data_IF_029542742052
#
_entry.id   IF_029542742052
#
_cell.length_a   1.000
_cell.length_b   1.000
_cell.length_c   1.000
_cell.angle_alpha   90.00
_cell.angle_beta   90.00
_cell.angle_gamma   90.00
#
_symmetry.space_group_name_H-M   'P 1'
#
loop_
_entity.id
_entity.type
_entity.pdbx_description
1 polymer ?
#
# COMPACT_ATOMS: atom_id res chain seq x y z
N UNK A 1 27.71 3.11 -3.65
CA UNK A 1 27.22 1.82 -4.49
C UNK A 1 26.62 0.39 -3.98
N UNK A 2 27.37 0.09 -3.02
CA UNK A 2 26.50 -1.04 -2.71
C UNK A 2 25.41 -0.85 -2.22
N UNK A 3 24.80 -0.19 -1.38
CA UNK A 3 23.30 -0.40 -1.00
C UNK A 3 22.56 0.16 -2.18
N UNK A 4 22.81 0.95 -3.14
CA UNK A 4 21.77 1.09 -4.00
C UNK A 4 21.31 -0.88 -4.78
N UNK A 5 22.74 -1.39 -5.08
CA UNK A 5 22.19 -2.71 -5.63
C UNK A 5 21.40 -3.79 -4.92
N UNK A 6 21.45 -3.20 -3.36
CA UNK A 6 21.14 -4.25 -2.92
C UNK A 6 19.59 -3.87 -2.87
N UNK A 7 18.77 -2.67 -2.83
CA UNK A 7 17.70 -2.56 -2.97
C UNK A 7 17.28 -2.65 -4.08
N UNK A 8 18.03 -2.47 -5.37
CA UNK A 8 17.57 -3.04 -6.57
C UNK A 8 17.18 -4.43 -6.45
N UNK A 9 17.88 -5.30 -6.38
CA UNK A 9 17.20 -6.90 -6.36
C UNK A 9 16.23 -7.36 -5.15
N UNK A 10 16.02 -6.45 -4.05
CA UNK A 10 14.61 -6.41 -3.31
C UNK A 10 13.98 -5.97 -3.91
N UNK A 11 14.00 -4.97 -4.90
CA UNK A 11 12.83 -4.51 -5.74
C UNK A 11 12.01 -6.05 -6.90
N UNK A 12 12.91 -6.21 -7.69
CA UNK A 12 13.32 -7.06 -8.69
C UNK A 12 12.65 -8.28 -8.13
N UNK A 13 13.31 -9.14 -7.26
CA UNK A 13 12.86 -10.15 -6.33
C UNK A 13 11.70 -10.11 -6.07
N UNK A 14 10.83 -8.97 -5.33
CA UNK A 14 9.73 -8.60 -4.71
C UNK A 14 8.55 -8.43 -5.96
N UNK A 15 8.94 -7.93 -7.07
CA UNK A 15 8.05 -7.83 -8.09
C UNK A 15 7.39 -8.94 -8.98
N UNK A 16 9.06 -9.90 -8.83
CA UNK A 16 8.58 -11.86 -9.53
C UNK A 16 8.09 -12.41 -8.78
N UNK A 17 7.89 -11.90 -7.23
CA UNK A 17 7.26 -12.50 -6.02
C UNK A 17 5.89 -12.35 -6.36
N UNK A 18 5.60 -11.01 -6.61
CA UNK A 18 4.14 -10.97 -7.04
C UNK A 18 3.62 -11.69 -8.27
N UNK A 19 4.48 -12.19 -9.07
CA UNK A 19 4.23 -12.48 -10.82
C UNK A 19 3.78 -13.76 -10.12
N UNK A 20 5.02 -14.82 -9.40
CA UNK A 20 4.62 -15.98 -9.24
C UNK A 20 3.63 -16.58 -8.64
N UNK A 21 3.10 -15.33 -7.26
CA UNK A 21 2.04 -15.32 -6.64
C UNK A 21 0.97 -15.57 -7.22
N UNK A 22 0.47 -14.26 -8.49
CA UNK A 22 -0.52 -14.19 -9.20
C UNK A 22 -0.89 -15.61 -10.19
N UNK A 23 0.56 -16.22 -10.64
CA UNK A 23 0.57 -17.00 -11.14
C UNK A 23 -0.67 -18.67 -10.34
N UNK A 24 -0.36 -18.09 -9.09
CA UNK A 24 -0.78 -19.46 -8.17
C UNK A 24 -2.08 -19.39 -8.04
N UNK A 25 -2.52 -18.14 -7.37
CA UNK A 25 -4.05 -17.33 -7.47
C UNK A 25 -4.58 -17.84 -8.48
N UNK A 26 -3.96 -17.52 -9.84
CA UNK A 26 -5.01 -17.76 -10.96
C UNK A 26 -5.31 -19.12 -11.30
N UNK A 27 -4.16 -19.95 -10.73
CA UNK A 27 -4.41 -21.49 -10.97
C UNK A 27 -5.56 -21.91 -9.92
N UNK A 28 -5.35 -21.45 -8.58
CA UNK A 28 -6.48 -21.50 -7.57
C UNK A 28 -8.03 -21.58 -8.03
N UNK A 29 -8.29 -20.20 -8.76
CA UNK A 29 -9.35 -19.92 -9.37
C UNK A 29 -9.71 -20.50 -10.28
N UNK A 30 -9.30 -21.33 -11.01
CA UNK A 30 -9.39 -22.02 -12.20
C UNK A 30 -9.76 -23.10 -11.83
N UNK A 31 -9.13 -23.77 -10.72
CA UNK A 31 -9.41 -25.31 -10.30
C UNK A 31 -10.73 -25.41 -9.38
N UNK A 32 -10.72 -23.95 -8.84
CA UNK A 32 -11.99 -23.82 -8.04
C UNK A 32 -13.33 -23.54 -8.61
N UNK A 33 -13.11 -23.59 -10.45
CA UNK A 33 -14.54 -22.88 -10.74
C UNK A 33 -15.09 -21.73 -10.84
N UNK A 34 -14.20 -20.87 -10.40
CA UNK A 34 -14.95 -19.64 -9.39
C UNK A 34 -14.19 -18.47 -10.41
N UNK A 35 -14.32 -18.22 -11.46
CA UNK A 35 -14.29 -17.24 -12.65
C UNK A 35 -13.50 -17.61 -14.27
N UNK A 36 -13.37 -16.83 -15.37
CA UNK A 36 -12.47 -17.03 -16.42
C UNK A 36 -11.44 -16.68 -16.40
N UNK A 37 -10.43 -17.18 -16.87
CA UNK A 37 -8.68 -17.05 -16.32
C UNK A 37 -8.56 -15.47 -16.99
N UNK A 38 -8.73 -15.25 -18.14
CA UNK A 38 -8.68 -14.14 -18.85
C UNK A 38 -8.92 -13.02 -17.85
N UNK A 39 -10.25 -12.42 -17.19
CA UNK A 39 -9.94 -11.40 -16.73
C UNK A 39 -9.31 -10.89 -15.34
N UNK A 40 -8.94 -12.73 -14.51
CA UNK A 40 -7.90 -12.74 -13.65
C UNK A 40 -6.88 -12.28 -13.80
N UNK A 41 -6.37 -13.13 -14.51
CA UNK A 41 -5.19 -12.72 -15.62
C UNK A 41 -4.53 -11.41 -15.85
N UNK A 42 -5.42 -10.51 -16.70
CA UNK A 42 -5.39 -9.37 -17.06
C UNK A 42 -5.09 -8.22 -15.66
N UNK A 43 -5.69 -8.55 -14.62
CA UNK A 43 -5.90 -7.83 -13.13
C UNK A 43 -4.35 -8.21 -12.32
N UNK A 44 -3.75 -9.28 -12.74
CA UNK A 44 -2.44 -9.25 -11.66
C UNK A 44 -1.63 -8.78 -12.55
N UNK A 45 -1.83 -9.13 -14.17
CA UNK A 45 -0.54 -8.11 -14.67
C UNK A 45 -0.47 -6.72 -14.51
N UNK A 46 -1.55 -6.15 -14.71
CA UNK A 46 -1.55 -4.95 -14.37
C UNK A 46 -1.48 -4.12 -12.78
N UNK A 47 -2.30 -5.04 -11.92
CA UNK A 47 -1.37 -5.05 -10.64
C UNK A 47 -0.16 -5.39 -10.65
N UNK A 48 1.02 -6.02 -10.91
CA UNK A 48 2.17 -6.34 -11.01
C UNK A 48 2.93 -4.93 -12.03
N UNK A 49 2.32 -4.49 -12.78
CA UNK A 49 3.13 -3.24 -13.50
C UNK A 49 2.75 -1.94 -12.82
N UNK A 50 1.72 -2.10 -12.32
CA UNK A 50 1.32 -0.84 -11.37
C UNK A 50 2.08 -0.76 -10.60
N UNK A 51 2.52 -2.07 -9.32
CA UNK A 51 3.53 -2.03 -8.85
C UNK A 51 5.22 -1.97 -9.05
N UNK A 52 5.22 -1.98 -10.14
CA UNK A 52 6.63 -1.45 -11.08
C UNK A 52 6.56 -0.16 -11.45
N UNK A 53 5.70 0.43 -11.55
CA UNK A 53 5.61 1.68 -12.17
C UNK A 53 5.97 2.43 -10.77
N UNK A 54 4.95 2.51 -9.48
CA UNK A 54 5.16 2.98 -8.24
C UNK A 54 6.35 2.75 -7.93
N UNK A 55 7.00 1.82 -7.69
CA UNK A 55 8.63 1.36 -7.28
C UNK A 55 9.75 2.17 -8.35
N UNK A 56 9.25 2.49 -9.29
CA UNK A 56 10.30 3.16 -10.25
C UNK A 56 8.97 3.98 -10.82
N UNK A 57 9.06 5.28 -11.08
CA UNK A 57 8.50 6.18 -11.23
C UNK A 57 9.35 6.97 -12.10
N UNK A 58 9.16 7.10 -13.93
CA UNK A 58 9.43 7.54 -14.94
C UNK A 58 10.81 6.51 -14.97
N UNK A 59 10.69 5.15 -14.74
CA UNK A 59 11.90 4.37 -15.00
C UNK A 59 13.25 4.59 -13.56
N UNK A 60 12.96 5.16 -13.05
CA UNK A 60 13.77 5.60 -11.64
C UNK A 60 13.70 5.10 -10.34
N UNK A 61 14.70 4.42 -9.91
CA UNK A 61 14.34 3.30 -8.35
C UNK A 61 14.08 4.62 -7.31
N UNK A 62 12.69 4.38 -6.67
CA UNK A 62 12.42 5.14 -5.60
C UNK A 62 12.53 4.54 -4.55
N UNK A 63 13.92 5.19 -3.86
CA UNK A 63 14.63 4.58 -2.34
C UNK A 63 13.35 4.55 -1.55
N UNK A 64 12.25 5.63 -1.21
CA UNK A 64 11.79 5.49 -0.39
C UNK A 64 10.70 4.85 -0.12
N UNK A 65 9.75 4.38 -1.59
CA UNK A 65 9.24 3.57 -1.71
C UNK A 65 9.43 2.18 -1.55
N UNK A 66 10.46 1.91 -2.16
CA UNK A 66 11.24 0.45 -1.85
C UNK A 66 11.37 0.10 -0.27
N UNK A 67 12.10 1.42 -0.05
CA UNK A 67 12.10 1.01 1.94
C UNK A 67 10.70 1.16 2.54
N UNK A 68 9.98 1.62 2.12
CA UNK A 68 8.29 1.43 2.40
C UNK A 68 7.85 0.03 2.45
N UNK A 69 8.19 -0.62 1.04
CA UNK A 69 7.44 -1.79 1.44
C UNK A 69 8.39 -2.67 1.58
N UNK A 70 9.38 -2.62 2.09
CA UNK A 70 10.40 -3.47 2.66
C UNK A 70 9.85 -3.73 4.22
N UNK A 71 9.79 -2.12 4.84
CA UNK A 71 9.12 -2.73 6.28
C UNK A 71 7.85 -2.93 6.47
N UNK A 72 7.01 -3.29 5.24
CA UNK A 72 5.53 -3.75 5.58
C UNK A 72 5.42 -5.15 4.97
N UNK A 73 6.21 -5.45 4.09
CA UNK A 73 6.63 -6.93 3.99
C UNK A 73 7.19 -7.94 4.96
N UNK A 74 8.26 -7.11 5.86
CA UNK A 74 9.09 -7.85 6.59
C UNK A 74 8.56 -7.49 8.45
N UNK A 75 7.22 -7.71 8.43
CA UNK A 75 6.93 -7.18 9.79
C UNK A 75 7.45 -7.67 11.17
N UNK A 76 7.53 -8.95 11.04
CA UNK A 76 8.08 -10.10 12.14
C UNK A 76 9.64 -9.21 12.10
N UNK A 77 10.23 -8.58 11.63
CA UNK A 77 11.25 -8.15 12.06
C UNK A 77 11.69 -7.07 12.94
N UNK A 78 12.34 -7.17 14.22
CA UNK A 78 11.78 -6.30 15.35
C UNK A 78 12.75 -5.13 14.96
N UNK A 79 13.67 -4.81 14.21
CA UNK A 79 14.06 -3.64 14.02
C UNK A 79 13.33 -2.83 13.21
N UNK A 80 12.04 -2.91 12.50
CA UNK A 80 11.51 -2.65 11.70
C UNK A 80 10.09 -2.32 12.53
N UNK A 81 9.64 -2.76 13.72
CA UNK A 81 8.82 -2.54 14.51
C UNK A 81 8.78 -0.95 15.15
N UNK A 82 9.56 -0.25 14.83
CA UNK A 82 9.00 0.78 15.20
C UNK A 82 8.91 1.57 14.12
N UNK A 83 9.07 1.76 12.89
CA UNK A 83 9.44 2.52 11.79
C UNK A 83 7.63 2.10 10.94
N UNK A 84 7.42 1.17 11.52
CA UNK A 84 5.87 0.32 10.74
C UNK A 84 5.42 0.89 11.96
N UNK A 85 4.96 1.17 13.20
CA UNK A 85 4.28 1.93 14.16
C UNK A 85 3.99 3.05 13.23
N UNK A 86 5.10 3.57 13.02
CA UNK A 86 5.33 5.17 12.67
C UNK A 86 4.26 5.31 11.37
N UNK A 87 4.17 3.96 10.24
CA UNK A 87 3.58 4.03 9.09
C UNK A 87 2.01 3.89 9.46
N UNK A 88 2.01 3.21 10.61
CA UNK A 88 0.50 2.83 11.14
C UNK A 88 -0.05 4.34 11.77
N UNK A 89 0.23 4.70 12.34
CA UNK A 89 0.17 5.74 13.37
C UNK A 89 -0.29 6.27 12.48
N UNK A 90 0.13 7.14 10.61
CA UNK A 90 -0.05 7.75 9.62
C UNK A 90 -1.26 7.86 9.24
N UNK A 91 -1.19 6.38 8.86
CA UNK A 91 -2.64 5.39 8.39
C UNK A 91 -3.67 5.61 9.43
N UNK A 92 -3.81 5.91 10.48
CA UNK A 92 -5.26 5.99 11.46
C UNK A 92 -5.09 7.42 11.62
N UNK A 93 -4.09 8.17 11.70
CA UNK A 93 -4.54 9.77 11.26
C UNK A 93 -5.14 10.41 10.09
N UNK A 94 -5.09 9.59 9.09
CA UNK A 94 -5.51 9.91 8.00
C UNK A 94 -6.94 9.14 8.07
N UNK A 95 -7.20 8.23 8.20
CA UNK A 95 -8.52 7.22 8.86
C UNK A 95 -9.13 7.97 9.60
N UNK A 96 -9.09 8.69 10.72
CA UNK A 96 -9.34 9.55 11.60
C UNK A 96 -9.75 11.07 10.51
N UNK A 97 -9.14 11.54 10.02
CA UNK A 97 -9.53 12.14 9.35
C UNK A 97 -10.55 11.96 8.16
N UNK A 98 -10.61 10.75 7.53
CA UNK A 98 -11.76 10.61 6.56
C UNK A 98 -12.74 10.46 7.17
N UNK A 99 -13.31 9.82 8.10
CA UNK A 99 -14.36 9.63 9.35
C UNK A 99 -14.84 10.85 10.08
N UNK A 100 -13.81 11.68 10.37
CA UNK A 100 -14.06 13.52 10.82
C UNK A 100 -14.81 14.15 9.65
N UNK A 101 -14.58 14.27 8.09
CA UNK A 101 -14.71 14.67 7.28
C UNK A 101 -16.38 14.77 6.93
N UNK A 102 -16.16 13.13 6.70
CA UNK A 102 -17.55 12.27 6.62
C UNK A 102 -18.71 12.56 7.66
N UNK A 103 -18.39 12.70 8.95
CA UNK A 103 -19.50 12.66 9.69
C UNK A 103 -19.85 14.17 9.51
N UNK A 104 -18.72 15.20 9.36
CA UNK A 104 -19.07 16.79 9.44
C UNK A 104 -20.14 17.04 8.00
N UNK A 105 -19.52 16.29 6.96
CA UNK A 105 -20.75 16.53 5.82
C UNK A 105 -21.80 15.88 5.98
N UNK A 106 -21.74 14.81 6.84
CA UNK A 106 -23.46 14.05 7.26
C UNK A 106 -24.48 15.20 8.33
N UNK A 107 -23.46 15.66 9.12
CA UNK A 107 -24.20 16.77 10.36
C UNK A 107 -24.55 18.07 9.73
N UNK A 108 -23.69 18.62 8.80
CA UNK A 108 -23.96 19.54 8.06
C UNK A 108 -25.31 19.64 6.82
N UNK A 109 -25.10 18.54 6.46
CA UNK A 109 -26.53 18.18 5.58
C UNK A 109 -27.97 18.09 6.17
N UNK A 110 -27.99 17.16 7.38
CA UNK A 110 -28.74 17.43 8.55
C UNK A 110 -28.91 18.73 9.25
N UNK A 111 -28.32 19.73 9.06
CA UNK A 111 -28.64 20.92 9.52
C UNK A 111 -29.41 21.87 8.63
N UNK A 112 -28.75 22.03 7.36
CA UNK A 112 -29.21 23.05 6.34
C UNK A 112 -29.62 22.23 4.84
N UNK A 113 -29.59 20.93 4.82
CA UNK A 113 -29.61 20.33 3.65
C UNK A 113 -28.61 20.57 2.34
N UNK A 114 -29.06 20.45 1.00
CA UNK A 114 -28.48 20.71 0.22
C UNK A 114 -28.30 22.24 -0.12
N UNK A 115 -27.67 22.91 1.01
CA UNK A 115 -28.31 24.51 0.16
C UNK A 115 -27.08 24.74 0.10
N UNK A 116 -26.51 26.22 -0.56
CA UNK A 116 -25.19 26.76 -0.44
C UNK A 116 -24.54 27.55 0.94
N UNK A 117 -22.87 26.87 0.72
CA UNK A 117 -22.80 27.41 1.92
C UNK A 117 -22.64 29.07 1.95
N UNK A 118 -22.13 29.74 2.92
CA UNK A 118 -22.41 31.15 3.70
C UNK A 118 -21.17 31.79 2.97
N UNK A 119 -20.01 30.49 2.71
CA UNK A 119 -18.41 31.27 2.03
C UNK A 119 -18.57 31.12 0.82
N UNK A 120 -20.17 30.94 0.11
CA UNK A 120 -19.91 30.45 -1.29
C UNK A 120 -19.54 29.14 -2.00
N UNK A 121 -19.34 28.45 -1.11
CA UNK A 121 -18.95 26.94 -1.45
C UNK A 121 -20.72 26.05 -1.64
N UNK A 122 -20.25 25.12 -2.19
CA UNK A 122 -21.07 23.99 -2.75
C UNK A 122 -21.90 23.58 -1.64
N UNK A 123 -21.56 23.71 -0.53
CA UNK A 123 -22.16 23.22 0.81
C UNK A 123 -21.54 21.77 0.73
N UNK A 124 -22.74 20.78 1.02
CA UNK A 124 -22.29 19.31 1.02
C UNK A 124 -21.56 18.86 0.21
N UNK A 125 -21.62 19.20 -0.85
CA UNK A 125 -20.65 18.59 -1.96
C UNK A 125 -19.51 18.51 -2.10
N UNK A 126 -18.98 20.53 -1.83
CA UNK A 126 -17.94 20.25 -1.09
C UNK A 126 -17.18 19.83 -0.16
N UNK A 127 -17.92 19.00 1.04
CA UNK A 127 -17.39 18.54 2.07
C UNK A 127 -17.13 16.81 1.71
N UNK A 128 -18.21 16.60 1.01
CA UNK A 128 -18.22 15.33 0.28
C UNK A 128 -16.95 15.10 -0.87
N UNK A 129 -16.55 15.88 -1.35
CA UNK A 129 -15.28 15.89 -2.44
C UNK A 129 -14.57 15.85 -1.64
N UNK A 130 -14.21 16.31 -0.34
CA UNK A 130 -12.97 16.47 0.57
C UNK A 130 -12.46 14.98 1.35
N UNK A 131 -13.33 14.02 1.33
CA UNK A 131 -13.27 12.61 1.09
C UNK A 131 -12.71 12.08 0.62
N UNK A 132 -12.56 12.65 -0.39
CA UNK A 132 -11.87 11.56 -1.17
C UNK A 132 -10.52 11.62 -1.33
N UNK A 133 -9.95 13.64 -0.85
CA UNK A 133 -8.25 13.62 -0.24
C UNK A 133 -7.32 12.66 0.35
N UNK A 134 -6.21 12.37 -0.15
CA UNK A 134 -5.36 11.44 0.48
C UNK A 134 -3.90 12.68 0.39
N UNK A 135 -3.86 12.48 1.48
CA UNK A 135 -2.34 13.27 2.19
C UNK A 135 -1.12 12.14 2.15
N UNK A 136 -1.52 10.32 2.56
CA UNK A 136 -0.45 9.65 2.83
C UNK A 136 -0.53 8.32 1.67
N UNK A 137 -0.88 9.09 0.48
CA UNK A 137 -1.36 8.20 -0.89
C UNK A 137 -0.54 6.84 -1.03
N UNK A 138 1.39 7.03 -0.81
CA UNK A 138 1.81 6.08 -1.04
C UNK A 138 2.22 4.97 -0.12
N UNK A 139 1.55 5.57 1.37
CA UNK A 139 1.09 4.30 2.33
C UNK A 139 0.01 3.58 2.23
N UNK A 140 -0.88 3.98 1.05
CA UNK A 140 -2.19 2.97 0.67
C UNK A 140 -1.56 2.26 -0.17
N UNK A 141 -0.98 2.94 -1.22
CA UNK A 141 -0.49 2.12 -2.19
C UNK A 141 0.38 1.12 -2.16
N UNK A 142 1.12 1.12 -1.44
CA UNK A 142 1.96 -0.25 -0.70
C UNK A 142 1.16 -1.05 -0.47
N UNK A 143 0.35 -1.00 0.15
CA UNK A 143 -0.38 -2.19 0.85
C UNK A 143 -1.00 -2.79 -0.37
N UNK A 144 -1.43 -2.30 -1.62
CA UNK A 144 -1.41 -3.79 -2.82
C UNK A 144 -0.70 -3.86 -3.36
N UNK A 145 0.74 -3.97 -3.44
CA UNK A 145 1.83 -4.40 -2.99
C UNK A 145 2.14 -5.75 -2.58
N UNK A 146 1.50 -5.62 -1.12
CA UNK A 146 1.81 -6.99 -0.55
C UNK A 146 1.63 -8.05 -1.28
N UNK A 147 2.51 -9.17 -0.98
CA UNK A 147 2.69 -10.57 -1.14
C UNK A 147 2.68 -11.43 0.33
N UNK A 148 2.47 -12.86 0.20
CA UNK A 148 2.15 -13.60 1.38
C UNK A 148 3.95 -13.78 2.12
N UNK A 149 3.94 -13.87 2.92
CA UNK A 149 5.01 -14.15 3.72
C UNK A 149 5.90 -15.00 3.24
N UNK A 150 5.56 -16.31 2.75
CA UNK A 150 5.94 -17.46 1.95
C UNK A 150 6.71 -17.28 1.10
N UNK A 151 5.79 -16.40 0.17
CA UNK A 151 6.10 -15.93 -1.45
C UNK A 151 7.45 -14.63 -1.22
N UNK A 152 7.99 -14.14 -0.10
CA UNK A 152 8.84 -12.86 -0.12
C UNK A 152 10.16 -13.72 0.05
N UNK A 153 10.78 -12.88 -0.98
CA UNK A 153 12.64 -13.07 -0.57
C UNK A 153 13.11 -13.49 0.52
N UNK A 154 14.08 -14.26 0.63
CA UNK A 154 14.66 -14.25 1.78
C UNK A 154 15.07 -13.12 2.20
N UNK A 155 15.56 -12.55 3.55
CA UNK A 155 16.61 -11.22 3.73
C UNK A 155 18.06 -11.50 3.70
N UNK A 156 18.81 -11.23 3.19
CA UNK A 156 19.96 -10.88 3.83
C UNK A 156 20.75 -10.68 4.97
N UNK A 157 21.48 -10.93 5.50
CA UNK A 157 21.95 -10.73 7.22
C UNK A 157 20.32 -10.43 7.95
N UNK A 158 19.75 -11.06 7.56
CA UNK A 158 18.11 -11.13 8.87
C UNK A 158 18.49 -10.97 10.34
N UNK A 159 19.74 -11.62 10.92
CA UNK A 159 20.46 -11.22 12.21
C UNK A 159 20.50 -9.62 12.39
N UNK A 160 20.62 -8.64 11.26
CA UNK A 160 21.41 -7.39 11.26
C UNK A 160 19.64 -6.86 12.18
N UNK A 161 18.92 -7.52 11.59
CA UNK A 161 17.34 -6.57 11.94
C UNK A 161 16.37 -7.52 13.29
N UNK A 162 17.38 -8.64 14.05
CA UNK A 162 16.87 -9.28 15.08
C UNK A 162 17.44 -8.20 16.45
N UNK A 163 16.62 -8.32 17.25
CA UNK A 163 17.51 -7.89 18.65
C UNK A 163 18.83 -8.70 18.59
N UNK A 164 20.38 -8.13 18.80
CA UNK A 164 21.48 -9.30 19.10
C UNK A 164 21.03 -10.07 20.45
N UNK A 165 20.97 -11.11 20.30
CA UNK A 165 20.66 -11.94 21.62
C UNK A 165 22.08 -11.33 22.35
N UNK A 166 22.18 -11.05 23.88
CA UNK A 166 22.93 -11.23 24.42
C UNK A 166 23.45 -12.57 24.88
N UNK A 167 24.71 -13.09 24.22
CA UNK A 167 25.26 -14.24 24.80
C UNK A 167 26.14 -14.40 25.42
#
# INVERSE_FOLDING_TARGET
>A
EGDSKVIEDFVERHVEAMRTHGEEVIAHIVAIGHGEEAPVRSRIEAGTEQAAEFLRPDGVLSRSRAGLLFIESYRELPLLSWPRKLIDSFVGLEQSMLLFRSAHARMVERMIGRRMGTGGSSGVDYLDATTKYRVFVDLWAVRTMLVKREALPDVEQAEFYGFASND
#
